data_IF_133985612048
#
_entry.id   IF_133985612048
#
_cell.length_a   1.000
_cell.length_b   1.000
_cell.length_c   1.000
_cell.angle_alpha   90.00
_cell.angle_beta   90.00
_cell.angle_gamma   90.00
#
_symmetry.space_group_name_H-M   'P 1'
#
loop_
_entity.id
_entity.type
_entity.pdbx_description
1 polymer ?
#
# COMPACT_ATOMS: atom_id res chain seq x y z
N UNK A 1 -18.28 -20.80 27.12
CA UNK A 1 -16.86 -20.55 26.88
C UNK A 1 -16.29 -20.32 25.51
N UNK A 2 -15.84 -18.85 25.10
CA UNK A 2 -15.55 -18.88 24.00
C UNK A 2 -14.66 -19.91 23.05
N UNK A 3 -14.56 -19.60 22.12
CA UNK A 3 -13.88 -21.03 21.27
C UNK A 3 -12.37 -20.35 21.05
N UNK A 4 -12.20 -19.53 20.75
CA UNK A 4 -10.88 -18.12 20.65
C UNK A 4 -10.15 -18.61 21.89
N UNK A 5 -9.54 -19.43 22.46
CA UNK A 5 -9.08 -19.79 23.50
C UNK A 5 -9.04 -19.43 24.85
N UNK A 6 -8.35 -19.64 25.92
CA UNK A 6 -7.98 -18.88 26.87
C UNK A 6 -7.24 -17.75 26.69
N UNK A 7 -7.01 -16.90 26.71
CA UNK A 7 -6.29 -15.96 26.95
C UNK A 7 -6.29 -15.06 28.36
N UNK A 8 -5.41 -14.07 28.69
CA UNK A 8 -5.16 -13.30 30.10
C UNK A 8 -6.73 -12.98 30.49
N UNK A 9 -7.36 -13.35 29.89
CA UNK A 9 -9.46 -11.84 29.83
C UNK A 9 -10.24 -13.86 30.74
N UNK A 10 -9.79 -15.14 29.99
CA UNK A 10 -10.08 -16.00 30.26
C UNK A 10 -9.87 -16.46 31.92
N UNK A 11 -8.67 -15.83 32.03
CA UNK A 11 -7.62 -17.04 33.29
C UNK A 11 -8.54 -16.82 34.78
N UNK A 12 -9.53 -15.59 35.12
CA UNK A 12 -10.12 -16.07 36.42
C UNK A 12 -11.50 -16.67 36.23
N UNK A 13 -11.68 -17.52 34.85
CA UNK A 13 -13.07 -18.12 34.93
C UNK A 13 -12.34 -19.58 34.38
N UNK A 14 -10.85 -20.10 34.65
CA UNK A 14 -10.60 -21.81 34.11
C UNK A 14 -10.98 -22.33 34.90
N UNK A 15 -10.61 -21.95 36.19
CA UNK A 15 -11.47 -23.11 37.66
C UNK A 15 -12.57 -22.93 37.75
N UNK A 16 -13.62 -22.09 37.49
CA UNK A 16 -15.34 -22.13 37.26
C UNK A 16 -15.18 -23.03 35.96
N UNK A 17 -14.73 -23.09 34.50
CA UNK A 17 -14.97 -23.84 33.90
C UNK A 17 -14.43 -25.65 34.27
N UNK A 18 -13.73 -25.89 34.69
CA UNK A 18 -13.02 -26.79 34.78
C UNK A 18 -12.96 -27.76 36.27
N UNK A 19 -13.58 -27.32 37.02
CA UNK A 19 -13.00 -27.45 38.23
C UNK A 19 -12.11 -27.13 38.75
N UNK A 20 -11.68 -27.40 40.43
CA UNK A 20 -10.90 -27.45 40.77
C UNK A 20 -9.60 -28.41 41.10
N UNK A 21 -9.84 -29.48 40.80
CA UNK A 21 -9.24 -30.64 40.52
C UNK A 21 -8.52 -30.44 38.54
N UNK A 22 -8.80 -30.45 38.22
CA UNK A 22 -8.40 -30.29 37.01
C UNK A 22 -7.50 -28.77 36.86
N UNK A 23 -7.95 -27.69 37.25
CA UNK A 23 -7.24 -26.80 37.22
C UNK A 23 -5.70 -26.76 38.42
N UNK A 24 -6.21 -27.64 39.56
CA UNK A 24 -4.69 -28.02 40.10
C UNK A 24 -4.13 -29.18 39.35
N UNK A 25 -4.09 -29.47 38.34
CA UNK A 25 -3.42 -30.71 37.39
C UNK A 25 -2.88 -29.73 36.51
N UNK A 26 -3.42 -28.88 35.59
CA UNK A 26 -2.83 -27.61 34.62
C UNK A 26 -1.58 -26.71 35.47
N UNK A 27 -1.63 -26.15 36.98
CA UNK A 27 -0.75 -25.61 37.62
C UNK A 27 0.46 -26.14 37.40
N UNK A 28 0.06 -27.61 38.11
CA UNK A 28 1.44 -28.68 37.93
C UNK A 28 1.95 -28.68 37.01
N UNK A 29 1.18 -28.94 35.83
CA UNK A 29 1.65 -29.22 34.39
C UNK A 29 2.58 -27.69 34.07
N UNK A 30 2.13 -26.32 34.37
CA UNK A 30 2.63 -25.22 34.33
C UNK A 30 3.86 -25.56 35.01
N UNK A 31 3.80 -25.23 36.16
CA UNK A 31 5.15 -25.56 37.28
C UNK A 31 6.56 -26.26 36.75
N UNK A 32 5.79 -27.54 35.90
CA UNK A 32 6.75 -28.56 35.39
C UNK A 32 7.55 -28.05 34.65
N UNK A 33 7.10 -27.36 33.08
CA UNK A 33 7.41 -26.93 32.61
C UNK A 33 8.14 -25.08 32.36
N UNK A 34 7.55 -24.92 33.43
CA UNK A 34 8.15 -23.20 33.45
C UNK A 34 8.24 -22.74 35.11
N UNK A 35 8.68 -23.54 35.43
CA UNK A 35 8.97 -23.46 36.89
C UNK A 35 8.92 -22.02 38.08
N UNK A 36 10.11 -21.60 36.65
CA UNK A 36 9.99 -19.70 36.85
C UNK A 36 9.24 -18.74 36.44
N UNK A 37 7.95 -19.41 36.05
CA UNK A 37 6.61 -18.31 35.07
C UNK A 37 6.93 -17.63 34.10
N UNK A 38 8.17 -17.46 33.32
CA UNK A 38 8.48 -17.04 32.58
C UNK A 38 7.70 -16.90 31.16
N UNK A 39 6.99 -17.90 30.82
CA UNK A 39 6.39 -18.15 29.44
C UNK A 39 5.11 -17.34 29.60
N UNK A 40 4.67 -16.38 28.96
CA UNK A 40 3.18 -16.37 29.33
C UNK A 40 2.60 -15.77 30.16
N UNK A 41 2.90 -15.20 31.56
CA UNK A 41 2.83 -15.05 32.80
C UNK A 41 1.56 -14.35 32.34
N UNK A 42 0.77 -14.62 33.71
CA UNK A 42 -0.90 -14.24 33.71
C UNK A 42 -2.22 -14.85 32.19
N UNK A 43 -1.95 -16.08 31.99
CA UNK A 43 -2.43 -16.78 30.67
C UNK A 43 -2.67 -17.74 31.26
N UNK A 44 -3.56 -17.98 31.13
CA UNK A 44 -4.63 -19.17 32.18
C UNK A 44 -4.34 -19.00 33.34
N UNK A 45 -3.57 -18.89 34.02
CA UNK A 45 -3.10 -18.81 35.58
C UNK A 45 -2.92 -17.01 35.88
N UNK A 46 -3.81 -16.68 37.05
CA UNK A 46 -3.54 -15.26 37.03
C UNK A 46 -4.49 -15.09 38.01
N UNK A 47 -3.98 -14.47 39.02
CA UNK A 47 -4.32 -14.32 40.70
C UNK A 47 -4.91 -12.94 40.63
N UNK A 48 -5.11 -12.01 40.00
CA UNK A 48 -6.31 -11.26 39.88
C UNK A 48 -7.59 -11.64 39.42
N UNK A 49 -8.44 -11.45 39.76
CA UNK A 49 -9.68 -11.71 39.59
C UNK A 49 -10.54 -10.99 38.89
N UNK A 50 -10.18 -9.88 38.74
CA UNK A 50 -10.25 -8.83 37.82
C UNK A 50 -9.25 -8.62 36.46
N UNK A 51 -8.55 -9.06 35.94
CA UNK A 51 -7.74 -9.33 35.02
C UNK A 51 -8.16 -9.08 34.03
N UNK A 52 -9.60 -9.48 33.55
CA UNK A 52 -10.53 -9.45 32.37
C UNK A 52 -11.10 -7.94 32.12
N UNK A 53 -11.07 -7.11 32.94
CA UNK A 53 -11.65 -6.18 33.26
C UNK A 53 -10.70 -4.54 33.39
N UNK A 54 -9.54 -5.03 33.56
CA UNK A 54 -8.42 -4.31 33.63
C UNK A 54 -7.63 -3.77 32.30
N UNK A 55 -6.92 -2.70 32.58
CA UNK A 55 -6.24 -2.27 31.20
C UNK A 55 -6.82 -2.59 29.76
N UNK A 56 -8.03 -2.15 29.77
CA UNK A 56 -8.45 -2.17 28.38
C UNK A 56 -7.63 -1.37 27.91
N UNK A 57 -7.29 -2.08 26.21
CA UNK A 57 -7.12 -0.98 24.97
C UNK A 57 -8.28 0.07 25.10
N UNK A 58 -8.01 1.44 24.86
CA UNK A 58 -9.05 2.35 24.83
C UNK A 58 -9.09 2.50 22.98
N UNK A 59 -10.15 1.73 22.90
CA UNK A 59 -10.86 2.16 21.48
C UNK A 59 -11.20 4.07 21.35
N UNK A 60 -9.98 4.39 20.91
CA UNK A 60 -10.27 5.57 20.76
C UNK A 60 -10.70 5.96 19.09
N UNK A 61 -11.65 6.50 18.76
CA UNK A 61 -12.34 6.67 17.52
C UNK A 61 -11.25 7.70 16.60
N UNK A 62 -11.32 7.02 15.22
CA UNK A 62 -9.66 8.33 14.19
C UNK A 62 -10.56 9.07 14.06
N UNK A 63 -9.58 10.38 14.74
CA UNK A 63 -10.03 11.89 14.03
C UNK A 63 -9.61 12.19 13.14
N UNK A 64 -9.22 11.78 11.87
CA UNK A 64 -8.66 11.90 10.58
C UNK A 64 -9.45 12.71 10.05
N UNK A 65 -9.50 14.35 9.61
CA UNK A 65 -10.38 14.97 9.08
C UNK A 65 -11.96 14.77 8.94
N UNK A 66 -12.94 15.03 8.13
CA UNK A 66 -14.05 14.83 8.32
C UNK A 66 -14.83 13.90 9.00
N UNK A 67 -15.65 13.56 10.12
CA UNK A 67 -16.70 12.47 10.17
C UNK A 67 -16.74 12.07 8.61
N UNK A 68 -16.16 11.20 7.88
CA UNK A 68 -16.54 10.31 6.90
C UNK A 68 -17.34 8.58 6.76
N UNK A 69 -17.97 7.97 5.83
CA UNK A 69 -18.60 7.19 5.79
C UNK A 69 -17.31 5.79 6.14
N UNK A 70 -15.90 6.23 5.04
CA UNK A 70 -14.60 5.61 5.18
C UNK A 70 -14.24 5.70 6.63
N UNK A 71 -14.26 6.58 7.76
CA UNK A 71 -13.37 7.04 8.54
C UNK A 71 -14.09 6.01 9.81
N UNK A 72 -15.46 5.90 9.50
CA UNK A 72 -16.55 4.89 10.17
C UNK A 72 -16.30 3.92 9.95
N UNK A 73 -15.88 2.86 9.12
CA UNK A 73 -15.65 1.79 8.55
C UNK A 73 -14.27 1.18 8.93
N UNK A 74 -13.56 1.82 8.96
CA UNK A 74 -12.32 1.50 9.31
C UNK A 74 -12.21 1.66 10.71
N UNK A 75 -12.71 2.56 11.26
CA UNK A 75 -12.81 2.24 13.29
C UNK A 75 -13.90 1.06 13.36
N UNK A 76 -14.57 0.19 12.73
CA UNK A 76 -14.76 -1.48 12.67
C UNK A 76 -13.83 -2.27 13.12
N UNK A 77 -12.14 -1.77 12.65
CA UNK A 77 -11.22 -2.85 13.03
C UNK A 77 -10.91 -3.71 14.18
N UNK A 78 -11.63 -4.94 14.29
CA UNK A 78 -11.64 -5.93 15.57
C UNK A 78 -9.62 -6.03 15.50
N UNK A 79 -8.55 -5.38 14.92
CA UNK A 79 -7.55 -5.55 15.04
C UNK A 79 -7.11 -7.21 15.08
N UNK A 80 -7.53 -7.75 14.13
CA UNK A 80 -7.50 -9.36 13.83
C UNK A 80 -6.33 -10.20 13.39
N UNK A 81 -5.84 -9.06 12.15
CA UNK A 81 -4.66 -9.52 12.05
C UNK A 81 -5.04 -10.57 10.69
N UNK A 82 -6.07 -10.41 9.72
CA UNK A 82 -6.29 -11.16 8.31
C UNK A 82 -5.86 -10.27 7.10
N UNK A 83 -6.05 -9.59 7.42
CA UNK A 83 -5.61 -8.32 6.22
C UNK A 83 -3.82 -7.99 5.90
N UNK A 84 -3.10 -8.56 6.93
CA UNK A 84 -1.76 -8.82 6.89
C UNK A 84 -1.20 -9.67 5.40
N UNK A 85 -1.60 -10.48 5.77
CA UNK A 85 -1.49 -11.81 4.90
C UNK A 85 -1.27 -11.23 3.18
N UNK A 86 -2.14 -10.22 2.72
CA UNK A 86 -2.25 -9.49 1.60
C UNK A 86 -1.50 -8.16 1.56
N UNK A 87 -1.11 -7.77 2.55
CA UNK A 87 -0.45 -6.48 2.45
C UNK A 87 0.87 -6.65 2.20
N UNK A 88 1.24 -6.06 1.07
CA UNK A 88 2.43 -5.92 0.38
C UNK A 88 3.67 -5.10 1.71
N UNK A 89 3.20 -4.12 2.34
CA UNK A 89 4.23 -3.95 3.10
C UNK A 89 4.58 -4.49 4.33
N UNK A 90 3.83 -5.52 4.49
CA UNK A 90 3.53 -6.19 5.79
C UNK A 90 5.36 -7.18 5.98
N UNK A 91 6.16 -7.06 7.46
CA UNK A 91 7.32 -7.33 7.33
C UNK A 91 8.47 -6.53 7.35
N UNK A 92 8.29 -5.66 6.28
CA UNK A 92 8.89 -4.46 5.89
C UNK A 92 8.66 -3.29 6.62
N UNK A 93 7.52 -2.56 6.53
CA UNK A 93 7.05 -1.46 7.57
C UNK A 93 5.49 -1.99 7.98
N UNK A 94 4.97 -0.80 7.83
CA UNK A 94 3.85 -1.43 8.45
C UNK A 94 2.69 -2.25 7.75
N UNK A 95 1.65 -3.12 8.44
CA UNK A 95 0.92 -3.62 7.52
C UNK A 95 -0.09 -2.98 7.69
N UNK A 96 -1.65 -3.17 7.03
CA UNK A 96 -2.83 -2.63 7.27
C UNK A 96 -3.07 -2.78 8.70
N UNK A 97 -3.14 -3.83 9.46
CA UNK A 97 -3.72 -4.00 10.63
C UNK A 97 -3.09 -2.50 11.56
N UNK A 98 -1.95 -2.72 11.40
CA UNK A 98 -0.93 -1.70 12.13
C UNK A 98 -0.76 -0.09 12.05
N UNK A 99 -1.17 -0.03 10.68
CA UNK A 99 -1.56 1.39 10.13
C UNK A 99 -2.70 2.05 11.41
N UNK A 100 -4.05 0.92 11.32
CA UNK A 100 -4.94 1.66 12.13
C UNK A 100 -4.55 1.73 13.43
N UNK A 101 -3.70 0.66 13.95
CA UNK A 101 -3.28 0.83 15.80
C UNK A 101 -2.84 1.87 16.32
N UNK A 102 -2.00 2.35 15.11
CA UNK A 102 -1.03 3.48 15.51
C UNK A 102 -1.73 4.64 14.93
N UNK A 103 -2.62 4.43 13.82
CA UNK A 103 -3.28 5.99 13.91
C UNK A 103 -4.71 6.52 14.96
N UNK A 104 -5.16 5.42 15.17
CA UNK A 104 -5.86 5.52 16.61
C UNK A 104 -5.40 6.24 18.04
N UNK A 105 -3.82 5.48 18.14
CA UNK A 105 -3.03 6.70 19.36
C UNK A 105 -2.72 7.68 18.89
N UNK A 106 -2.16 7.66 17.64
CA UNK A 106 -1.81 9.23 17.34
C UNK A 106 -3.02 9.91 17.52
N UNK A 107 -4.34 9.91 17.40
CA UNK A 107 -5.60 10.21 17.13
C UNK A 107 -5.98 10.27 18.78
N UNK A 108 -5.87 9.46 20.17
CA UNK A 108 -6.22 9.01 21.31
C UNK A 108 -4.75 10.48 21.73
N UNK A 109 -3.51 10.61 21.59
CA UNK A 109 -2.80 11.66 22.04
C UNK A 109 -3.21 13.04 21.28
N UNK A 110 -3.22 13.01 20.76
CA UNK A 110 -3.72 14.29 19.86
C UNK A 110 -5.33 14.75 20.94
N UNK A 111 -6.22 14.00 21.10
CA UNK A 111 -7.22 14.21 21.98
C UNK A 111 -7.14 14.42 23.46
N UNK A 112 -6.33 13.55 23.65
CA UNK A 112 -5.75 14.26 25.01
C UNK A 112 -4.97 14.78 26.11
N UNK A 113 -3.81 15.02 25.09
CA UNK A 113 -3.17 15.82 24.78
C UNK A 113 -1.64 15.03 25.61
N UNK A 114 -1.62 14.11 25.89
CA UNK A 114 -0.88 13.35 26.80
C UNK A 114 0.38 13.18 26.10
N UNK A 115 1.90 12.46 26.39
CA UNK A 115 2.92 12.75 25.89
C UNK A 115 2.76 13.05 24.61
N UNK A 116 3.17 14.40 24.40
CA UNK A 116 3.40 15.56 23.52
C UNK A 116 4.61 14.88 22.71
N UNK A 117 5.70 14.49 22.96
CA UNK A 117 6.70 13.76 22.63
C UNK A 117 6.66 12.88 22.11
N UNK A 118 6.18 11.39 22.01
CA UNK A 118 5.46 10.22 21.54
C UNK A 118 4.77 10.81 20.40
N UNK A 119 3.90 11.39 20.68
CA UNK A 119 2.59 11.60 19.44
C UNK A 119 3.38 12.57 18.26
N UNK A 120 4.67 13.35 18.42
CA UNK A 120 5.65 13.70 17.43
C UNK A 120 6.48 12.59 16.87
N UNK A 121 6.95 11.65 17.98
CA UNK A 121 7.39 10.40 17.16
C UNK A 121 7.34 9.59 16.60
N UNK A 122 5.27 9.29 17.01
CA UNK A 122 4.83 8.38 16.14
C UNK A 122 4.36 9.08 14.93
N UNK A 123 3.89 10.60 14.65
CA UNK A 123 3.68 10.79 13.96
C UNK A 123 4.41 10.66 12.48
N UNK A 124 5.95 10.77 13.09
CA UNK A 124 6.88 11.61 12.41
C UNK A 124 6.96 9.98 11.35
N UNK A 125 7.69 9.00 12.20
CA UNK A 125 7.99 7.53 11.90
C UNK A 125 6.77 7.24 10.91
N UNK A 126 4.88 7.52 11.39
CA UNK A 126 4.10 7.16 10.60
C UNK A 126 3.97 8.04 9.09
N UNK A 127 4.61 9.04 8.96
CA UNK A 127 4.54 9.71 7.48
C UNK A 127 5.14 8.75 6.54
N UNK A 128 6.54 7.95 6.88
CA UNK A 128 7.05 7.16 5.83
C UNK A 128 6.60 5.68 6.29
N UNK A 129 6.41 4.66 7.65
CA UNK A 129 6.13 3.62 7.55
C UNK A 129 4.70 2.97 7.35
N UNK A 130 3.97 3.93 7.66
CA UNK A 130 2.46 3.75 7.61
C UNK A 130 1.71 4.76 5.78
N UNK A 131 2.24 5.94 6.02
CA UNK A 131 1.33 6.76 4.68
C UNK A 131 2.45 6.16 3.47
N UNK A 132 3.39 6.68 3.49
CA UNK A 132 4.30 6.37 2.14
C UNK A 132 4.48 4.76 1.57
N UNK A 133 4.44 3.13 2.82
CA UNK A 133 4.65 2.60 1.69
C UNK A 133 3.42 1.45 1.76
N UNK A 134 2.28 2.54 1.76
CA UNK A 134 0.87 1.64 1.35
C UNK A 134 0.76 1.51 -0.22
N UNK A 135 0.73 0.71 -0.77
CA UNK A 135 0.47 0.32 -2.21
C UNK A 135 -1.13 1.26 -2.52
N UNK A 136 -1.90 1.39 -1.52
CA UNK A 136 -3.66 1.90 -1.59
C UNK A 136 -4.29 1.01 -2.81
N UNK A 137 -3.79 -0.42 -2.76
CA UNK A 137 -4.20 -1.55 -3.92
C UNK A 137 -5.79 -2.00 -3.14
N UNK A 138 -6.13 -2.15 -1.89
CA UNK A 138 -7.28 -2.03 -1.38
C UNK A 138 -7.01 -4.10 -1.25
N UNK A 139 -5.93 -4.49 -1.41
CA UNK A 139 -5.95 -6.22 -1.38
C UNK A 139 -6.19 -6.43 0.37
N UNK A 140 -5.99 -5.87 1.04
CA UNK A 140 -6.48 -6.03 2.80
C UNK A 140 -8.08 -6.06 2.92
N UNK A 141 -8.46 -5.48 2.31
CA UNK A 141 -9.98 -5.81 2.14
C UNK A 141 -10.32 -7.85 1.99
N UNK A 142 -9.91 -8.07 1.08
CA UNK A 142 -10.52 -9.39 0.48
C UNK A 142 -10.12 -10.15 1.54
N UNK A 143 -9.53 -9.87 2.76
CA UNK A 143 -9.35 -11.10 3.78
C UNK A 143 -10.08 -10.69 4.99
N UNK A 144 -10.47 -9.08 4.63
CA UNK A 144 -11.13 -8.70 6.13
C UNK A 144 -12.52 -9.30 6.25
N UNK A 145 -12.71 -9.60 7.93
CA UNK A 145 -14.54 -9.83 7.95
C UNK A 145 -14.93 -9.24 7.86
N UNK A 146 -14.35 -7.56 8.03
CA UNK A 146 -14.86 -6.16 8.17
C UNK A 146 -15.24 -5.11 7.37
N UNK A 147 -14.56 -6.58 5.83
CA UNK A 147 -14.54 -5.29 4.40
C UNK A 147 -13.81 -4.27 4.90
N UNK A 148 -12.83 -4.40 5.28
CA UNK A 148 -11.94 -3.07 5.20
C UNK A 148 -11.09 -2.77 4.45
N UNK A 149 -10.68 -1.54 3.73
CA UNK A 149 -9.68 -0.71 3.13
C UNK A 149 -8.92 -0.39 3.49
N UNK A 150 -7.62 -0.46 4.36
CA UNK A 150 -6.72 0.56 4.55
C UNK A 150 -5.97 1.46 3.83
N UNK A 151 -6.10 1.22 2.64
CA UNK A 151 -5.69 2.29 1.44
C UNK A 151 -6.56 3.69 1.55
N UNK A 152 -7.89 3.18 2.00
CA UNK A 152 -8.94 4.38 1.89
C UNK A 152 -8.21 5.42 3.49
N UNK A 153 -7.87 5.28 4.43
CA UNK A 153 -7.22 5.72 5.34
C UNK A 153 -6.25 6.40 4.73
N UNK A 154 -4.93 5.72 3.66
CA UNK A 154 -4.27 6.40 3.32
C UNK A 154 -4.54 6.90 2.41
N UNK A 155 -5.25 7.56 1.59
CA UNK A 155 -5.49 8.26 0.80
C UNK A 155 -5.95 9.36 1.50
N UNK A 156 -7.08 9.14 2.56
CA UNK A 156 -7.43 10.21 3.38
C UNK A 156 -6.11 10.94 4.37
N UNK A 157 -5.04 10.74 4.22
CA UNK A 157 -3.89 11.03 5.01
C UNK A 157 -2.94 11.78 4.08
N UNK A 158 -2.74 11.06 3.08
CA UNK A 158 -2.06 11.95 1.55
C UNK A 158 -2.67 13.00 1.21
N UNK A 159 -4.13 13.00 1.07
CA UNK A 159 -4.71 14.04 0.67
C UNK A 159 -4.37 15.44 1.45
N UNK A 160 -4.43 14.93 2.85
CA UNK A 160 -4.05 15.99 4.18
C UNK A 160 -2.70 16.87 3.99
N UNK A 161 -2.16 16.04 3.34
CA UNK A 161 -0.85 16.65 3.20
C UNK A 161 -0.59 17.31 1.28
N UNK A 162 -1.48 17.69 0.60
CA UNK A 162 -1.38 18.49 -0.63
C UNK A 162 -3.13 19.00 -0.49
N UNK A 163 -3.67 19.59 0.58
CA UNK A 163 -4.90 20.29 0.60
C UNK A 163 -5.24 21.55 0.11
N UNK A 164 -6.55 21.69 -0.69
CA UNK A 164 -6.56 22.38 -2.08
C UNK A 164 -6.29 23.69 -1.91
N UNK A 165 -5.90 24.48 -2.85
CA UNK A 165 -4.60 25.14 -3.01
C UNK A 165 -3.85 25.62 -2.56
N UNK A 166 -3.02 24.35 -1.99
CA UNK A 166 -1.55 23.90 -2.24
C UNK A 166 -0.88 24.05 -3.60
N UNK A 167 0.50 24.72 -3.18
CA UNK A 167 0.96 24.26 -4.12
C UNK A 167 1.58 23.18 -4.84
N UNK A 168 1.38 22.40 -4.32
CA UNK A 168 1.66 20.87 -4.64
C UNK A 168 0.51 20.46 -5.50
N UNK A 169 -0.66 20.80 -4.64
CA UNK A 169 -1.90 20.53 -5.48
C UNK A 169 -2.25 21.58 -6.65
N UNK A 170 -1.78 22.71 -6.84
CA UNK A 170 -1.64 22.94 -7.90
C UNK A 170 -1.06 22.59 -8.84
N UNK A 171 0.18 22.50 -8.53
CA UNK A 171 1.26 21.47 -9.67
C UNK A 171 0.66 20.34 -10.10
N UNK A 172 -0.25 19.30 -9.22
CA UNK A 172 -0.90 17.93 -9.53
C UNK A 172 -1.73 18.30 -10.37
N UNK A 173 -2.98 19.42 -10.36
CA UNK A 173 -3.56 19.42 -10.81
C UNK A 173 -3.33 20.52 -12.40
N UNK A 174 -2.78 21.05 -12.43
CA UNK A 174 -1.67 21.59 -13.83
C UNK A 174 -1.19 20.34 -14.47
N UNK A 175 -1.02 19.33 -13.72
CA UNK A 175 -0.08 18.40 -15.04
C UNK A 175 -1.08 17.13 -15.34
N UNK A 176 -2.27 16.96 -14.15
CA UNK A 176 -3.27 15.96 -15.00
C UNK A 176 -4.08 16.98 -16.02
N UNK A 177 -4.49 18.17 -15.70
CA UNK A 177 -4.70 19.24 -17.47
C UNK A 177 -4.30 18.61 -18.77
N UNK A 178 -2.53 18.76 -17.67
CA UNK A 178 -1.77 19.11 -19.69
C UNK A 178 -1.04 17.59 -19.49
N UNK A 179 -1.84 16.53 -18.91
CA UNK A 179 -0.77 14.89 -19.33
C UNK A 179 -0.98 14.39 -20.63
N UNK A 180 -1.85 14.87 -21.20
CA UNK A 180 -1.04 14.20 -22.67
C UNK A 180 0.37 15.11 -23.30
N UNK A 181 0.47 16.28 -23.23
CA UNK A 181 1.33 17.10 -23.67
C UNK A 181 2.63 16.53 -22.84
N UNK A 182 2.70 16.56 -21.35
CA UNK A 182 3.27 15.69 -20.38
C UNK A 182 4.05 14.19 -20.99
N UNK A 183 2.86 13.64 -21.23
CA UNK A 183 3.29 11.97 -22.11
C UNK A 183 4.04 12.22 -23.38
N UNK A 184 3.31 12.99 -24.35
CA UNK A 184 4.41 13.70 -25.33
C UNK A 184 5.50 13.96 -25.31
N UNK A 185 6.29 14.42 -24.23
CA UNK A 185 7.48 14.99 -24.17
C UNK A 185 8.30 13.93 -23.86
N UNK A 186 7.43 12.97 -23.07
CA UNK A 186 8.78 11.79 -21.95
C UNK A 186 8.85 11.24 -23.57
N UNK A 187 8.32 11.11 -24.87
CA UNK A 187 9.04 9.94 -25.76
C UNK A 187 10.51 10.78 -26.48
N UNK A 188 10.70 11.48 -26.83
CA UNK A 188 11.83 12.76 -27.14
C UNK A 188 12.68 12.61 -25.85
N UNK A 189 12.45 12.79 -24.75
CA UNK A 189 13.40 12.75 -23.18
C UNK A 189 13.76 11.25 -23.11
N UNK A 190 13.04 10.29 -23.47
CA UNK A 190 13.61 8.76 -23.40
C UNK A 190 14.68 8.57 -24.45
N UNK A 191 14.16 9.14 -25.83
CA UNK A 191 15.02 8.88 -27.12
C UNK A 191 16.23 9.23 -27.15
N UNK A 192 16.33 10.96 -26.71
CA UNK A 192 17.66 11.36 -26.39
C UNK A 192 18.63 10.68 -24.83
N UNK A 193 17.78 10.46 -24.20
CA UNK A 193 18.86 10.23 -22.92
C UNK A 193 19.20 8.45 -23.97
N UNK A 194 18.44 7.30 -24.39
CA UNK A 194 19.21 6.24 -24.20
C UNK A 194 19.90 7.23 -26.15
N UNK A 195 19.94 7.49 -26.21
CA UNK A 195 21.02 8.06 -27.43
C UNK A 195 22.35 8.31 -26.95
N UNK A 196 22.31 9.29 -25.91
CA UNK A 196 23.20 9.55 -25.03
C UNK A 196 23.76 8.56 -24.20
N UNK A 197 23.01 7.30 -23.54
CA UNK A 197 23.53 5.93 -22.65
C UNK A 197 23.69 5.34 -24.11
N UNK A 198 23.98 4.91 -25.19
CA UNK A 198 24.78 4.43 -26.40
C UNK A 198 26.36 5.16 -26.57
N UNK A 199 26.48 6.89 -26.40
CA UNK A 199 27.45 7.36 -26.40
C UNK A 199 28.43 7.21 -25.32
N UNK A 200 28.18 7.29 -24.43
CA UNK A 200 28.68 7.61 -23.01
C UNK A 200 28.75 6.19 -21.66
N UNK A 201 27.78 5.22 -22.29
CA UNK A 201 27.64 4.12 -21.67
C UNK A 201 27.04 3.98 -20.53
N UNK A 202 27.22 3.17 -19.75
CA UNK A 202 25.96 3.11 -18.48
C UNK A 202 26.56 3.61 -16.88
N UNK A 203 27.71 3.62 -16.76
CA UNK A 203 29.04 3.97 -15.67
C UNK A 203 28.42 5.47 -15.69
N UNK A 204 29.09 6.32 -16.46
CA UNK A 204 29.14 7.49 -17.13
C UNK A 204 27.76 7.80 -16.51
N UNK A 205 26.51 7.47 -17.34
CA UNK A 205 25.36 8.12 -17.26
C UNK A 205 24.71 7.81 -15.71
N UNK A 206 25.06 6.38 -15.31
CA UNK A 206 24.63 6.44 -13.89
C UNK A 206 25.38 6.91 -12.90
N UNK A 207 26.78 7.68 -13.13
CA UNK A 207 27.41 9.06 -12.47
C UNK A 207 26.73 10.29 -12.27
N UNK A 208 26.73 10.82 -13.61
CA UNK A 208 25.63 11.84 -14.23
C UNK A 208 24.40 11.60 -13.35
N UNK A 209 23.49 11.12 -13.44
CA UNK A 209 22.47 11.23 -12.84
C UNK A 209 22.26 10.83 -11.46
N UNK A 210 22.82 10.17 -11.03
CA UNK A 210 23.17 10.29 -9.42
C UNK A 210 23.77 11.64 -8.88
N UNK A 211 24.90 12.57 -9.46
CA UNK A 211 24.86 13.87 -9.43
C UNK A 211 23.37 14.70 -9.13
N UNK A 212 22.68 14.46 -10.64
CA UNK A 212 20.96 14.85 -10.68
C UNK A 212 20.54 15.18 -9.96
N UNK A 213 20.25 13.72 -9.30
CA UNK A 213 19.50 13.07 -8.57
C UNK A 213 19.57 13.93 -7.18
N UNK A 214 21.19 13.76 -6.15
CA UNK A 214 21.42 14.19 -4.98
C UNK A 214 20.60 16.18 -5.12
N UNK A 215 20.82 16.98 -6.48
CA UNK A 215 21.01 18.29 -6.26
C UNK A 215 19.66 18.51 -6.49
N UNK A 216 18.59 17.73 -7.54
CA UNK A 216 17.47 17.98 -7.57
C UNK A 216 16.47 16.94 -7.80
N UNK A 217 16.45 15.89 -7.11
CA UNK A 217 15.72 15.01 -6.89
C UNK A 217 15.11 13.92 -8.33
N UNK A 218 16.22 13.89 -9.29
CA UNK A 218 15.74 13.79 -10.63
C UNK A 218 15.74 12.33 -10.41
N UNK A 219 15.16 11.72 -11.43
CA UNK A 219 15.64 10.02 -11.74
C UNK A 219 16.74 9.54 -11.79
N UNK A 220 17.28 8.40 -11.56
CA UNK A 220 18.66 8.09 -11.76
C UNK A 220 18.75 7.21 -13.00
N UNK A 221 19.68 7.16 -13.63
CA UNK A 221 19.97 6.26 -14.84
C UNK A 221 20.16 5.05 -14.61
N UNK A 222 19.05 4.28 -14.69
CA UNK A 222 19.54 2.49 -14.88
C UNK A 222 19.57 1.35 -15.77
N UNK A 223 20.31 0.72 -15.72
CA UNK A 223 20.67 -0.57 -17.37
C UNK A 223 18.63 -0.86 -18.14
N UNK A 224 17.87 -0.77 -17.11
CA UNK A 224 16.40 -1.38 -17.22
C UNK A 224 15.59 -0.06 -17.54
N UNK A 225 16.03 1.27 -17.79
CA UNK A 225 15.88 2.21 -18.35
C UNK A 225 15.13 2.16 -19.99
N UNK A 226 14.01 2.27 -20.28
CA UNK A 226 13.05 1.60 -21.40
C UNK A 226 13.38 2.61 -22.44
N UNK A 227 13.27 2.10 -23.80
CA UNK A 227 13.48 3.44 -24.83
C UNK A 227 12.20 3.68 -25.02
N UNK A 228 11.92 4.82 -25.68
CA UNK A 228 10.34 5.50 -26.15
C UNK A 228 9.67 4.37 -26.99
N UNK A 229 8.65 4.53 -27.04
CA UNK A 229 7.62 3.46 -27.67
C UNK A 229 6.59 4.57 -28.31
N UNK A 230 5.99 4.19 -29.30
CA UNK A 230 5.11 4.77 -29.46
C UNK A 230 3.60 3.95 -30.22
N UNK A 231 2.46 3.70 -29.93
CA UNK A 231 1.93 2.38 -30.62
C UNK A 231 1.15 3.42 -31.79
N UNK A 232 1.51 2.33 -32.99
CA UNK A 232 1.51 3.28 -34.50
C UNK A 232 -0.19 1.99 -35.28
N UNK A 233 -0.67 2.91 -36.20
CA UNK A 233 -1.80 2.55 -36.75
C UNK A 233 -1.25 1.01 -37.64
N UNK A 234 -0.18 1.10 -38.01
CA UNK A 234 -0.05 -0.60 -37.98
C UNK A 234 -0.27 -1.42 -37.17
N UNK A 235 -0.06 -1.13 -35.74
CA UNK A 235 -0.17 -2.45 -34.53
C UNK A 235 -1.77 -2.57 -34.48
N UNK A 236 -2.36 -1.88 -35.63
CA UNK A 236 -4.10 -2.80 -35.50
C UNK A 236 -4.04 -3.85 -36.07
N UNK A 237 -4.95 -4.80 -34.98
CA UNK A 237 -5.48 -6.23 -35.37
C UNK A 237 -6.12 -6.37 -36.61
N UNK A 238 -6.39 -7.45 -37.65
CA UNK A 238 -7.22 -7.36 -38.71
C UNK A 238 -8.89 -7.31 -37.85
N UNK A 239 -9.53 -6.99 -38.98
CA UNK A 239 -11.27 -7.21 -38.41
C UNK A 239 -11.17 -8.29 -38.14
N UNK A 240 -12.35 -8.86 -36.56
CA UNK A 240 -12.60 -10.14 -36.68
C UNK A 240 -13.82 -9.94 -36.15
N UNK A 241 -14.67 -11.16 -35.82
CA UNK A 241 -16.13 -11.08 -35.45
C UNK A 241 -16.11 -10.76 -34.51
N UNK A 242 -15.54 -11.38 -33.05
CA UNK A 242 -15.28 -10.73 -31.84
C UNK A 242 -14.21 -9.60 -31.42
N UNK A 243 -14.67 -8.80 -30.74
CA UNK A 243 -13.82 -7.35 -30.57
C UNK A 243 -13.58 -7.05 -29.24
N UNK A 244 -12.27 -6.50 -28.59
CA UNK A 244 -11.93 -6.25 -27.73
C UNK A 244 -11.41 -4.78 -27.45
N UNK A 245 -11.88 -4.01 -26.52
CA UNK A 245 -11.00 -2.50 -26.36
C UNK A 245 -9.90 -2.88 -25.30
N UNK A 246 -8.59 -2.66 -25.97
CA UNK A 246 -8.10 -2.39 -25.60
C UNK A 246 -6.96 -1.12 -24.72
N UNK A 247 -6.96 -0.78 -23.37
CA UNK A 247 -6.06 0.20 -23.16
C UNK A 247 -5.28 0.15 -22.06
N UNK A 248 -3.47 0.12 -22.71
CA UNK A 248 -2.47 0.44 -22.53
C UNK A 248 -2.10 1.36 -21.35
N UNK A 249 -2.23 1.05 -20.31
CA UNK A 249 -1.19 1.99 -19.47
C UNK A 249 -0.15 3.07 -19.99
N UNK A 250 -0.16 3.87 -19.53
CA UNK A 250 0.55 5.37 -20.17
C UNK A 250 1.70 5.24 -20.14
N UNK A 251 2.56 4.27 -19.38
CA UNK A 251 3.57 3.62 -19.38
C UNK A 251 4.11 3.06 -20.56
N UNK A 252 3.37 2.02 -21.09
CA UNK A 252 3.36 0.94 -22.09
C UNK A 252 3.28 1.63 -23.53
N UNK A 253 1.98 3.13 -23.26
CA UNK A 253 2.10 3.57 -24.50
C UNK A 253 3.58 4.35 -24.79
N UNK A 254 4.28 4.68 -23.81
CA UNK A 254 5.40 5.91 -23.88
C UNK A 254 6.87 5.49 -23.61
N UNK A 255 6.58 3.82 -23.26
CA UNK A 255 7.88 2.87 -22.73
C UNK A 255 7.46 1.99 -23.56
N UNK A 256 8.94 1.97 -24.20
CA UNK A 256 9.41 0.31 -24.89
C UNK A 256 10.36 -0.51 -24.00
N UNK A 257 11.48 -1.34 -24.51
CA UNK A 257 11.90 -2.16 -24.47
C UNK A 257 13.45 -1.46 -23.60
N UNK A 258 14.31 -2.14 -22.63
CA UNK A 258 15.03 -1.53 -22.28
C UNK A 258 16.40 -2.70 -22.83
N UNK A 259 17.32 -1.44 -23.34
CA UNK A 259 18.71 -1.88 -24.23
C UNK A 259 18.63 -3.71 -24.29
N UNK A 260 19.25 -3.69 -23.05
CA UNK A 260 19.46 -5.44 -22.27
C UNK A 260 18.24 -6.30 -22.36
N UNK A 261 17.28 -5.91 -22.81
CA UNK A 261 15.51 -6.88 -22.69
C UNK A 261 16.33 -7.81 -23.06
N UNK A 262 15.67 -9.01 -22.55
CA UNK A 262 15.44 -10.62 -22.52
C UNK A 262 14.46 -10.84 -23.94
N UNK A 263 13.30 -9.93 -23.99
CA UNK A 263 12.38 -10.19 -24.63
C UNK A 263 12.59 -8.79 -26.25
N UNK A 264 11.94 -9.26 -26.80
CA UNK A 264 12.15 -8.68 -28.53
C UNK A 264 10.67 -7.75 -28.32
N UNK A 265 9.92 -7.68 -28.45
CA UNK A 265 8.96 -7.20 -28.33
C UNK A 265 8.20 -6.49 -27.42
N UNK A 266 7.77 -5.11 -27.31
CA UNK A 266 6.71 -4.29 -25.86
C UNK A 266 5.67 -4.76 -25.53
N UNK A 267 5.48 -4.93 -24.54
CA UNK A 267 4.17 -5.92 -23.96
C UNK A 267 2.98 -5.68 -24.60
N UNK A 268 2.79 -4.00 -25.14
CA UNK A 268 1.73 -4.11 -26.33
C UNK A 268 2.00 -5.03 -27.01
N UNK A 269 2.68 -5.23 -28.35
CA UNK A 269 2.94 -5.80 -29.18
C UNK A 269 2.62 -7.48 -29.07
N UNK A 270 2.88 -7.53 -27.68
CA UNK A 270 2.39 -9.45 -26.82
C UNK A 270 1.04 -9.75 -26.70
N UNK A 271 0.55 -8.57 -26.28
CA UNK A 271 -0.68 -8.56 -25.61
C UNK A 271 -1.49 -8.41 -27.40
N UNK A 272 -1.48 -7.74 -27.97
CA UNK A 272 -2.04 -7.43 -29.03
C UNK A 272 -1.89 -8.95 -29.67
N UNK A 273 -1.06 -9.71 -29.95
CA UNK A 273 -0.27 -10.84 -30.78
C UNK A 273 -1.17 -11.74 -29.79
N UNK A 274 -1.37 -12.21 -28.58
CA UNK A 274 -1.86 -12.71 -28.00
C UNK A 274 -3.51 -13.26 -28.12
N UNK A 275 -4.45 -11.78 -28.14
CA UNK A 275 -5.45 -11.18 -28.44
C UNK A 275 -6.29 -11.67 -29.93
N UNK A 276 -5.17 -11.55 -30.72
CA UNK A 276 -5.35 -11.68 -32.43
C UNK A 276 -5.60 -13.71 -32.15
N UNK A 277 -4.51 -13.67 -31.69
CA UNK A 277 -4.15 -15.63 -31.64
C UNK A 277 -5.48 -16.23 -30.74
N UNK A 278 -5.82 -15.30 -30.15
CA UNK A 278 -7.67 -15.43 -29.30
C UNK A 278 -8.52 -15.79 -30.12
N UNK A 279 -8.48 -15.10 -31.03
CA UNK A 279 -9.88 -14.69 -32.23
C UNK A 279 -10.32 -13.22 -31.81
N UNK A 280 -9.83 -12.22 -31.27
CA UNK A 280 -10.20 -10.69 -31.11
C UNK A 280 -9.31 -9.57 -32.00
N UNK A 281 -10.40 -9.09 -32.75
CA UNK A 281 -10.27 -7.69 -33.10
C UNK A 281 -9.80 -6.69 -31.84
N UNK A 282 -8.94 -6.17 -31.82
CA UNK A 282 -8.43 -4.97 -30.82
C UNK A 282 -8.21 -3.92 -31.05
N UNK A 283 -9.33 -3.01 -30.27
CA UNK A 283 -9.29 -1.43 -30.46
C UNK A 283 -9.45 -0.81 -29.12
N UNK A 284 -8.58 0.20 -30.39
CA UNK A 284 -7.86 1.26 -29.15
C UNK A 284 -8.94 1.96 -28.76
N UNK A 285 -9.55 2.79 -27.31
CA UNK A 285 -10.06 3.86 -27.36
C UNK A 285 -9.78 4.99 -27.67
N UNK A 286 -10.82 5.71 -28.28
CA UNK A 286 -11.00 7.20 -28.94
C UNK A 286 -10.21 8.23 -28.00
N UNK A 287 -9.05 9.27 -28.78
CA UNK A 287 -8.47 9.65 -28.09
C UNK A 287 -7.25 9.45 -26.76
N UNK A 288 -7.22 7.76 -26.78
CA UNK A 288 -6.51 7.38 -26.14
C UNK A 288 -5.06 8.14 -25.17
N UNK A 289 -4.79 8.67 -26.52
CA UNK A 289 -3.55 9.46 -25.85
C UNK A 289 -3.37 10.37 -25.07
N UNK A 290 -4.68 11.32 -24.74
CA UNK A 290 -4.98 11.84 -23.38
C UNK A 290 -5.89 11.38 -22.71
N UNK A 291 -6.17 10.00 -22.19
CA UNK A 291 -6.56 9.22 -21.19
C UNK A 291 -5.65 8.79 -20.47
N UNK A 292 -5.72 8.82 -18.89
CA UNK A 292 -5.04 8.12 -17.94
C UNK A 292 -6.14 7.42 -16.95
N UNK A 293 -5.39 6.52 -16.55
CA UNK A 293 -6.37 5.19 -15.21
C UNK A 293 -6.44 6.35 -14.07
N UNK A 294 -5.75 7.11 -13.86
CA UNK A 294 -5.87 8.19 -12.43
C UNK A 294 -5.14 7.63 -11.66
N UNK A 295 -4.68 6.38 -11.29
CA UNK A 295 -3.42 6.12 -10.35
C UNK A 295 -2.28 7.31 -10.06
N UNK A 296 -1.81 7.92 -10.47
CA UNK A 296 -0.89 8.35 -10.22
C UNK A 296 -1.50 9.99 -9.54
N UNK A 297 -3.04 9.99 -9.44
CA UNK A 297 -3.46 11.01 -8.98
C UNK A 297 -4.14 10.68 -7.40
N UNK A 298 -5.20 9.50 -7.63
CA UNK A 298 -5.45 8.95 -6.78
C UNK A 298 -4.49 7.96 -5.29
N UNK A 299 -3.25 7.70 -6.18
CA UNK A 299 -2.16 7.00 -4.86
C UNK A 299 -2.20 8.37 -4.26
N UNK A 300 -2.36 9.52 -4.35
CA UNK A 300 -1.51 10.88 -3.56
C UNK A 300 -2.83 11.63 -3.12
N UNK A 301 -4.24 10.67 -3.15
CA UNK A 301 -5.09 11.35 -2.53
C UNK A 301 -5.58 12.55 -3.08
N UNK A 302 -5.18 13.14 -4.22
CA UNK A 302 -6.20 13.77 -5.51
C UNK A 302 -7.42 13.88 -6.25
#
# INVERSE_FOLDING_TARGET
KAEHGTGRNMAPFVEYEWGEEAYAIMKEVKQLFDPKGLVNPGVIFNDDPQCHIKHFKPLSPLTIGQDTQVTRQIDRCIECGFCEVNCLSCGFTLSSRQRIVIQREISRLKKSGENPQLLETLSELYRYSGNRTCAGDGLCAMSCPMGINTGDLTHILRQSEFPPGSTGYRAGKFAANHFAGIKSTLRPVLSLANAAHSLLGTSTMTSITRKMHSAWGLPQWTPAMPKSYKIRKSDQTPAMNNKVVYFPSCINQTMGLAKDSPVNQPLVKQMLSLLQKAGYEVIFPPKMEKLCCGTIWESKGM
#
